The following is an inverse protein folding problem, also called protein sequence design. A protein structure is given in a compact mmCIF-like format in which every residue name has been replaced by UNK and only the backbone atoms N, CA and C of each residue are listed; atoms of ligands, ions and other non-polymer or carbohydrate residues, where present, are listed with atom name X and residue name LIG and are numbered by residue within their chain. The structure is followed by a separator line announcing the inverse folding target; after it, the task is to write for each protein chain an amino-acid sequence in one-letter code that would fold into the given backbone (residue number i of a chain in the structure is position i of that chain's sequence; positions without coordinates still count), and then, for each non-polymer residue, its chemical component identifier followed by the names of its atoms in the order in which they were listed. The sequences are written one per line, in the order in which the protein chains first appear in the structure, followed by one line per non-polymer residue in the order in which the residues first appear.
data_IF_760207954990
#
_entry.id   IF_760207954990
#
_cell.length_a   1.000
_cell.length_b   1.000
_cell.length_c   1.000
_cell.angle_alpha   90.00
_cell.angle_beta   90.00
_cell.angle_gamma   90.00
#
_symmetry.space_group_name_H-M   'P 1'
#
loop_
_entity.id
_entity.type
_entity.pdbx_description
1 polymer ?
#
# COMPACT_ATOMS: atom_id res chain seq x y z
N UNK A 1 9.18 -7.09 -11.84
CA UNK A 1 10.51 -7.76 -11.35
C UNK A 1 9.98 -9.14 -10.88
N UNK A 2 10.91 -9.95 -11.58
CA UNK A 2 10.97 -11.76 -11.13
C UNK A 2 11.41 -11.39 -9.30
N UNK A 3 10.72 -11.77 -8.35
CA UNK A 3 10.72 -11.78 -7.30
C UNK A 3 12.13 -12.66 -6.85
N UNK A 4 12.08 -13.79 -7.15
CA UNK A 4 13.24 -14.76 -6.93
C UNK A 4 14.74 -14.71 -7.56
N UNK A 5 14.54 -14.43 -8.92
CA UNK A 5 15.95 -13.86 -9.51
C UNK A 5 16.31 -12.88 -9.08
N UNK A 6 15.26 -11.40 -8.79
CA UNK A 6 15.42 -10.47 -8.58
C UNK A 6 15.79 -9.35 -10.37
N UNK A 7 15.58 -9.88 -11.18
CA UNK A 7 15.75 -9.74 -12.56
C UNK A 7 14.64 -8.36 -12.62
N UNK A 8 14.56 -7.38 -13.11
CA UNK A 8 13.91 -6.17 -13.56
C UNK A 8 13.16 -6.76 -14.79
N UNK A 9 12.02 -6.82 -15.04
CA UNK A 9 11.39 -7.27 -16.27
C UNK A 9 11.43 -6.31 -17.36
N UNK A 10 10.62 -4.96 -16.58
CA UNK A 10 10.57 -4.02 -17.58
C UNK A 10 10.24 -2.70 -16.28
N UNK A 11 11.21 -1.64 -16.68
CA UNK A 11 10.93 -0.81 -16.23
C UNK A 11 10.72 0.39 -16.62
N UNK A 12 10.01 2.26 -16.40
CA UNK A 12 9.63 2.96 -16.60
C UNK A 12 9.32 4.24 -15.70
N UNK A 13 10.75 5.31 -15.67
CA UNK A 13 10.58 6.10 -14.62
C UNK A 13 10.70 5.71 -13.10
N UNK A 14 11.51 4.36 -13.16
CA UNK A 14 11.45 4.24 -12.22
C UNK A 14 12.30 4.04 -10.91
N UNK A 15 12.68 5.66 -11.20
CA UNK A 15 13.61 6.60 -10.17
C UNK A 15 12.77 8.31 -9.91
N UNK A 16 11.28 8.13 -10.64
CA UNK A 16 10.49 9.53 -10.14
C UNK A 16 10.49 9.24 -8.75
N UNK A 17 10.80 10.67 -8.05
CA UNK A 17 9.86 10.72 -6.79
C UNK A 17 9.00 11.34 -6.57
N UNK A 18 7.93 9.95 -6.39
CA UNK A 18 6.23 10.61 -6.28
C UNK A 18 5.16 10.41 -4.88
N UNK A 19 4.19 11.37 -4.89
CA UNK A 19 3.72 10.59 -3.81
C UNK A 19 2.88 9.41 -3.95
N UNK A 20 3.08 8.10 -2.39
CA UNK A 20 2.85 7.10 -2.44
C UNK A 20 1.56 6.91 -2.76
N UNK A 21 0.62 7.61 -1.83
CA UNK A 21 -0.22 7.57 -0.92
C UNK A 21 -0.57 6.36 -0.23
N UNK A 22 -1.61 5.44 -0.46
CA UNK A 22 -1.34 4.09 0.65
C UNK A 22 -1.06 3.13 0.92
N UNK A 23 -0.19 3.11 -0.65
CA UNK A 23 0.90 2.40 -0.58
C UNK A 23 1.83 2.25 0.83
N UNK A 24 2.21 3.07 0.99
CA UNK A 24 2.52 3.73 2.57
C UNK A 24 2.84 2.32 3.63
N UNK A 25 0.65 2.18 3.73
CA UNK A 25 0.64 0.72 4.97
C UNK A 25 1.02 -0.07 4.86
N UNK A 26 2.27 -0.21 3.75
CA UNK A 26 2.99 -1.47 4.01
C UNK A 26 4.03 -1.28 4.76
N UNK A 27 4.76 -0.48 4.69
CA UNK A 27 5.63 -0.05 5.42
C UNK A 27 5.22 -0.25 6.93
N UNK A 28 4.12 0.87 6.96
CA UNK A 28 3.28 0.57 8.38
C UNK A 28 3.00 -0.73 9.00
N UNK A 29 2.74 -1.57 8.12
CA UNK A 29 2.86 -2.87 8.58
C UNK A 29 3.94 -3.78 9.02
N UNK A 30 5.00 -3.58 8.60
CA UNK A 30 6.35 -4.69 8.62
C UNK A 30 6.55 -3.35 10.10
N UNK A 31 6.89 -2.24 10.02
CA UNK A 31 7.28 -1.67 11.46
C UNK A 31 6.03 -1.94 12.65
N UNK A 32 5.41 -2.09 12.63
CA UNK A 32 4.33 -2.76 13.67
C UNK A 32 4.62 -4.30 13.99
N UNK A 33 5.05 -4.96 12.97
CA UNK A 33 5.32 -6.52 13.17
C UNK A 33 6.67 -6.31 14.04
N UNK A 34 7.58 -5.90 13.48
CA UNK A 34 9.15 -5.93 13.72
C UNK A 34 8.81 -5.24 15.41
N UNK A 35 7.75 -4.00 15.93
CA UNK A 35 8.00 -3.57 17.15
C UNK A 35 7.35 -5.00 17.85
N UNK A 36 6.94 -6.25 17.77
CA UNK A 36 6.83 -7.39 18.00
C UNK A 36 5.78 -7.32 19.82
N UNK A 37 4.64 -6.07 19.60
CA UNK A 37 4.18 -5.52 20.48
C UNK A 37 2.82 -6.79 20.01
N UNK A 38 1.69 -7.07 20.75
CA UNK A 38 1.01 -8.48 20.98
C UNK A 38 -0.06 -8.08 19.72
N UNK A 39 -0.44 -9.04 18.89
CA UNK A 39 -1.11 -8.56 17.74
C UNK A 39 -2.47 -9.27 18.12
N UNK A 40 -2.81 -9.56 19.54
CA UNK A 40 -4.24 -9.62 20.03
C UNK A 40 -4.46 -8.51 21.06
N UNK A 41 -3.42 -7.28 21.11
CA UNK A 41 -4.29 -6.37 22.30
C UNK A 41 -5.13 -5.22 21.51
N UNK A 42 -6.36 -5.13 23.02
CA UNK A 42 -6.92 -3.96 22.19
C UNK A 42 -6.40 -2.95 21.68
N UNK A 43 -6.61 -2.41 21.02
CA UNK A 43 -5.89 -0.84 20.35
C UNK A 43 -7.15 0.09 20.76
N UNK A 44 -7.16 1.14 21.32
CA UNK A 44 -8.48 2.16 21.15
C UNK A 44 -8.13 2.75 19.72
N UNK A 45 -9.25 3.33 19.32
CA UNK A 45 -9.17 3.69 18.30
C UNK A 45 -9.15 5.51 19.10
N UNK A 46 -8.20 6.68 18.19
CA UNK A 46 -8.04 7.92 18.79
C UNK A 46 -9.00 8.68 18.25
N UNK A 47 -8.97 9.97 19.00
CA UNK A 47 -9.57 11.26 17.94
C UNK A 47 -8.19 11.47 17.29
N UNK A 48 -8.77 11.26 15.52
CA UNK A 48 -7.81 12.06 15.27
C UNK A 48 -7.29 13.73 15.39
N UNK A 49 -6.05 13.69 15.70
CA UNK A 49 -5.50 15.32 15.62
C UNK A 49 -5.55 16.00 13.89
N UNK A 50 -5.89 15.44 13.07
CA UNK A 50 -5.63 15.99 11.80
C UNK A 50 -7.37 16.22 11.39
N UNK A 51 -6.98 17.45 10.76
CA UNK A 51 -8.48 18.04 10.06
C UNK A 51 -8.99 16.69 9.19
N UNK A 52 -10.13 16.74 8.80
CA UNK A 52 -9.99 15.10 8.07
C UNK A 52 -10.50 16.02 6.63
N UNK A 53 -9.30 15.71 5.53
CA UNK A 53 -8.57 16.15 4.39
C UNK A 53 -9.80 15.10 3.59
N UNK A 54 -10.07 15.43 2.27
CA UNK A 54 -10.76 14.78 1.30
C UNK A 54 -9.75 13.47 1.65
N UNK A 55 -10.45 12.22 1.46
CA UNK A 55 -10.06 10.40 1.74
C UNK A 55 -9.86 10.50 3.20
N UNK A 56 -9.85 11.12 3.85
CA UNK A 56 -9.58 11.06 5.53
C UNK A 56 -10.88 10.23 6.11
N UNK A 57 -11.80 9.61 5.55
CA UNK A 57 -13.32 9.60 6.21
C UNK A 57 -13.27 8.27 6.70
N UNK A 58 -13.84 7.93 7.57
CA UNK A 58 -13.62 6.79 8.55
C UNK A 58 -14.73 5.94 9.44
N UNK A 59 -15.36 4.69 9.07
CA UNK A 59 -16.55 4.56 9.73
C UNK A 59 -16.43 3.89 11.17
N UNK A 60 -15.01 4.14 11.97
CA UNK A 60 -14.38 3.23 13.03
C UNK A 60 -14.87 3.92 13.94
N UNK A 61 -15.78 3.98 15.12
CA UNK A 61 -15.97 4.92 16.07
C UNK A 61 -14.72 5.52 17.49
N UNK A 62 -14.35 7.00 17.57
CA UNK A 62 -14.05 7.10 18.49
C UNK A 62 -13.63 6.63 19.74
N UNK A 63 -12.95 6.08 20.37
CA UNK A 63 -13.14 5.42 21.96
C UNK A 63 -12.99 3.92 21.68
N UNK A 64 -13.84 4.13 20.56
CA UNK A 64 -14.19 2.13 20.27
C UNK A 64 -12.39 1.12 20.26
N UNK A 65 -12.72 -0.05 20.50
CA UNK A 65 -11.52 -0.71 20.42
C UNK A 65 -11.59 -1.89 19.47
N UNK A 66 -10.54 -2.06 18.73
CA UNK A 66 -10.21 -3.47 17.92
C UNK A 66 -8.75 -4.11 18.31
N UNK A 67 -8.53 -5.27 17.69
CA UNK A 67 -6.96 -5.88 17.90
C UNK A 67 -6.17 -5.20 16.97
N UNK A 68 -4.78 -5.10 17.34
CA UNK A 68 -4.05 -5.04 16.34
C UNK A 68 -4.02 -5.66 15.28
N UNK A 69 -4.02 -6.84 15.13
CA UNK A 69 -3.90 -7.52 14.34
C UNK A 69 -5.40 -7.13 13.28
N UNK A 70 -6.23 -7.25 13.78
CA UNK A 70 -7.68 -6.52 12.58
C UNK A 70 -6.75 -5.30 12.23
N UNK A 71 -6.65 -4.24 13.28
CA UNK A 71 -6.24 -2.83 12.28
C UNK A 71 -5.26 -3.04 11.19
N UNK A 72 -4.43 -4.15 11.85
CA UNK A 72 -3.33 -4.31 10.30
C UNK A 72 -4.20 -4.98 9.31
N UNK A 73 -4.99 -5.39 9.40
CA UNK A 73 -6.06 -6.01 8.47
C UNK A 73 -6.59 -5.13 7.91
N UNK A 74 -7.37 -4.32 8.35
CA UNK A 74 -7.94 -3.57 7.65
C UNK A 74 -7.13 -2.33 7.20
N UNK A 75 -5.78 -1.83 7.63
CA UNK A 75 -5.07 -0.88 6.64
C UNK A 75 -4.34 -1.47 5.45
N UNK A 76 -4.45 -2.55 5.52
CA UNK A 76 -3.50 -3.38 4.29
C UNK A 76 -4.70 -3.81 3.10
N UNK A 77 -5.75 -4.49 3.78
CA UNK A 77 -6.88 -4.87 3.13
C UNK A 77 -8.15 -3.99 2.44
N UNK A 78 -8.73 -2.88 2.95
CA UNK A 78 -9.48 -1.82 2.97
C UNK A 78 -8.53 -0.26 2.42
N UNK A 79 -7.68 -0.21 3.12
CA UNK A 79 -6.88 0.90 2.76
C UNK A 79 -7.08 1.68 4.22
N UNK A 80 -7.44 1.51 5.51
CA UNK A 80 -8.39 2.02 6.43
C UNK A 80 -7.23 3.00 7.02
N UNK A 81 -7.51 4.45 7.08
CA UNK A 81 -6.47 5.12 6.88
C UNK A 81 -6.83 5.29 8.85
N UNK A 82 -7.84 5.63 9.26
CA UNK A 82 -7.87 5.72 10.84
C UNK A 82 -7.27 4.19 12.06
N UNK A 83 -7.28 3.09 11.15
CA UNK A 83 -6.58 2.12 11.71
C UNK A 83 -5.12 2.18 11.46
N UNK A 84 -4.53 2.75 10.33
CA UNK A 84 -2.91 3.01 10.30
C UNK A 84 -2.73 3.90 11.26
N UNK A 85 -3.35 5.13 11.33
CA UNK A 85 -2.82 5.68 12.46
C UNK A 85 -3.48 5.39 14.04
N UNK A 86 -4.41 4.40 14.08
CA UNK A 86 -4.34 4.16 15.25
C UNK A 86 -3.34 3.10 15.89
N UNK A 87 -2.38 2.60 14.86
CA UNK A 87 -1.32 1.87 14.97
C UNK A 87 -0.20 2.31 15.23
N UNK A 88 0.31 3.63 14.54
CA UNK A 88 1.00 4.85 14.86
C UNK A 88 0.90 5.17 16.16
N UNK A 89 -0.19 5.37 16.67
CA UNK A 89 -0.33 6.49 18.44
C UNK A 89 -0.75 5.23 19.00
N UNK A 90 -0.26 3.93 19.09
CA UNK A 90 -0.47 2.96 19.79
C UNK A 90 1.14 2.45 19.70
N UNK A 91 2.05 2.88 19.03
CA UNK A 91 3.39 2.48 18.82
C UNK A 91 3.75 3.16 20.09
N UNK A 92 4.93 2.81 21.17
CA UNK A 92 6.08 3.54 22.42
C UNK A 92 6.29 4.47 21.55
N UNK A 93 6.52 5.42 21.96
CA UNK A 93 6.72 6.58 21.74
C UNK A 93 6.14 7.62 20.81
N UNK A 94 4.73 7.15 20.71
CA UNK A 94 3.37 7.54 19.59
C UNK A 94 3.53 7.97 18.06
N UNK A 95 3.30 8.39 17.72
CA UNK A 95 3.16 8.60 16.09
C UNK A 95 4.62 9.40 15.76
N UNK A 96 5.77 10.13 16.52
CA UNK A 96 6.92 10.20 15.53
C UNK A 96 7.86 9.27 16.11
N UNK A 97 7.67 8.67 17.23
CA UNK A 97 8.64 7.72 17.04
C UNK A 97 8.21 6.58 15.65
N UNK A 98 6.73 6.39 15.74
CA UNK A 98 6.44 5.76 14.74
C UNK A 98 6.98 5.88 12.77
N UNK A 99 7.03 7.12 12.99
CA UNK A 99 7.31 7.65 11.65
C UNK A 99 8.94 7.55 11.82
N UNK A 100 9.46 7.89 12.84
CA UNK A 100 11.22 7.70 12.55
C UNK A 100 11.49 6.42 12.02
N UNK A 101 10.89 5.45 12.77
CA UNK A 101 11.05 4.03 12.77
C UNK A 101 10.75 3.55 11.25
N UNK A 102 9.41 4.07 10.42
CA UNK A 102 9.07 3.94 9.62
C UNK A 102 10.42 4.46 8.40
N UNK A 103 10.97 5.54 8.47
CA UNK A 103 12.11 5.85 7.94
C UNK A 103 13.55 5.10 8.01
N UNK A 104 14.02 5.01 9.21
CA UNK A 104 14.82 4.39 9.66
C UNK A 104 14.81 2.42 8.78
N UNK A 105 13.51 2.03 8.73
CA UNK A 105 13.03 0.58 7.68
C UNK A 105 14.02 0.86 6.36
N UNK A 106 13.33 2.31 6.11
CA UNK A 106 13.33 2.72 4.49
C UNK A 106 14.93 2.04 4.10
N UNK A 107 15.61 3.39 5.04
CA UNK A 107 17.32 3.13 4.66
C UNK A 107 17.49 2.03 5.18
N UNK A 108 17.56 1.00 6.10
CA UNK A 108 18.10 -0.04 6.42
C UNK A 108 18.04 -1.39 4.93
N UNK A 109 16.44 -0.56 4.47
CA UNK A 109 16.23 -1.37 3.26
C UNK A 109 16.87 -1.27 1.70
N UNK A 110 17.93 0.13 2.16
CA UNK A 110 18.10 0.66 0.93
C UNK A 110 17.24 1.18 0.19
N UNK A 111 16.48 1.67 0.74
CA UNK A 111 15.11 2.57 -0.06
C UNK A 111 15.58 4.36 0.02
N UNK A 112 16.86 4.41 -0.62
CA UNK A 112 17.62 6.14 -0.66
C UNK A 112 16.15 7.07 -0.89
N UNK A 113 15.80 6.83 -1.96
CA UNK A 113 14.50 8.29 -2.56
C UNK A 113 12.99 7.89 -1.85
N UNK A 114 13.10 7.19 -0.68
CA UNK A 114 11.73 7.20 0.08
C UNK A 114 11.64 8.07 1.36
N UNK A 115 10.94 8.87 1.79
CA UNK A 115 10.37 9.48 3.20
C UNK A 115 8.95 9.08 3.03
N UNK A 116 9.19 8.84 4.62
CA UNK A 116 7.46 8.82 5.19
C UNK A 116 7.16 9.92 6.43
N UNK A 117 6.13 11.00 6.07
CA UNK A 117 5.99 11.44 6.68
C UNK A 117 4.79 11.25 7.95
N UNK A 118 4.02 10.52 7.43
CA UNK A 118 3.09 9.64 8.31
C UNK A 118 2.48 7.97 7.66
N UNK A 119 1.51 7.41 8.74
CA UNK A 119 1.58 5.79 8.59
C UNK A 119 0.22 5.80 7.67
N UNK A 120 -0.30 6.47 7.32
CA UNK A 120 -1.75 6.69 6.62
C UNK A 120 -1.34 6.75 4.92
N UNK A 121 -0.52 7.32 4.67
CA UNK A 121 -0.18 7.58 3.27
C UNK A 121 -1.25 9.28 2.47
N UNK A 122 -1.82 9.92 3.80
CA UNK A 122 -2.39 10.75 3.50
C UNK A 122 -1.84 12.17 3.38
N UNK A 123 -0.36 12.23 3.90
CA UNK A 123 0.55 13.38 3.51
C UNK A 123 0.74 12.87 1.94
N UNK A 124 0.90 14.25 1.25
CA UNK A 124 1.72 14.04 0.18
C UNK A 124 2.97 14.15 0.51
N UNK A 125 4.03 14.20 1.28
CA UNK A 125 5.22 14.17 1.56
C UNK A 125 5.30 12.76 1.93
N UNK A 126 4.26 11.67 2.13
CA UNK A 126 5.30 10.67 1.53
C UNK A 126 5.35 9.79 0.56
N UNK A 127 7.02 10.02 0.42
CA UNK A 127 7.11 9.92 -1.15
C UNK A 127 8.08 8.87 -1.24
N UNK A 128 8.64 8.26 -3.02
CA UNK A 128 9.21 6.90 -3.12
C UNK A 128 9.50 7.18 -4.10
N UNK A 129 10.08 6.21 -4.56
CA UNK A 129 10.06 5.65 -5.96
C UNK A 129 9.71 4.37 -6.06
N UNK A 130 9.71 4.13 -7.42
CA UNK A 130 9.05 3.03 -8.35
C UNK A 130 10.50 1.50 -7.34
N UNK A 131 11.36 1.55 -7.75
CA UNK A 131 12.55 0.65 -7.31
C UNK A 131 13.08 0.83 -5.90
N UNK A 132 12.19 1.97 -5.21
CA UNK A 132 12.37 1.77 -3.53
C UNK A 132 11.52 0.66 -3.03
N UNK A 133 10.46 0.70 -4.05
CA UNK A 133 8.87 -0.05 -3.53
C UNK A 133 9.39 -1.17 -3.68
N UNK A 134 9.71 -1.56 -4.70
CA UNK A 134 9.75 -3.16 -4.83
C UNK A 134 11.09 -3.63 -4.17
N UNK A 135 12.27 -2.90 -3.03
CA UNK A 135 12.78 -3.53 -1.93
C UNK A 135 11.42 -3.64 -0.79
N UNK A 136 11.12 -2.45 -0.40
CA UNK A 136 9.94 -2.31 0.36
C UNK A 136 9.15 -4.38 -0.17
N UNK A 137 8.69 -3.91 -0.72
CA UNK A 137 7.66 -5.20 -1.11
C UNK A 137 8.67 -6.28 -1.32
N UNK A 138 9.51 -6.79 -1.61
CA UNK A 138 9.95 -7.51 -1.37
C UNK A 138 10.66 -8.14 -0.09
N UNK A 139 10.99 -7.18 0.77
CA UNK A 139 11.17 -7.10 2.17
C UNK A 139 9.53 -7.82 2.50
N UNK A 140 8.20 -6.90 2.51
CA UNK A 140 7.33 -7.39 2.90
C UNK A 140 6.83 -8.62 2.81
N UNK A 141 7.07 -9.40 1.33
CA UNK A 141 6.82 -10.33 1.14
C UNK A 141 6.89 -11.33 1.81
N UNK A 142 8.06 -11.44 2.91
CA UNK A 142 8.64 -12.34 4.11
C UNK A 142 7.53 -12.46 5.51
N UNK A 143 6.76 -11.51 5.71
CA UNK A 143 5.69 -11.18 6.85
C UNK A 143 4.29 -11.84 6.10
N UNK A 144 4.53 -13.23 6.88
CA UNK A 144 3.04 -14.10 6.75
C UNK A 144 1.96 -13.02 6.85
N UNK A 145 1.49 -12.10 7.81
CA UNK A 145 0.51 -11.33 8.24
C UNK A 145 0.32 -10.63 7.02
N UNK A 146 1.35 -9.73 6.61
CA UNK A 146 1.36 -9.01 5.38
C UNK A 146 0.53 -9.69 4.17
N UNK A 147 1.18 -10.52 3.73
CA UNK A 147 0.51 -11.45 2.80
C UNK A 147 -0.67 -11.72 2.71
N UNK A 148 -0.99 -12.62 4.21
CA UNK A 148 -2.33 -13.01 4.47
C UNK A 148 -3.55 -11.58 4.54
N UNK A 149 -3.04 -10.50 4.94
CA UNK A 149 -4.00 -9.81 4.99
C UNK A 149 -4.44 -8.90 3.95
N UNK A 150 -3.21 -8.37 3.36
CA UNK A 150 -3.10 -7.65 2.20
C UNK A 150 -4.34 -8.27 1.23
N UNK A 151 -4.06 -9.74 1.26
CA UNK A 151 -5.00 -10.38 0.42
C UNK A 151 -6.65 -11.12 0.69
N UNK A 152 -6.66 -10.55 2.13
CA UNK A 152 -8.35 -10.40 2.85
C UNK A 152 -8.99 -9.76 1.65
N UNK A 153 -9.98 -10.93 1.48
CA UNK A 153 -11.30 -10.54 0.16
C UNK A 153 -12.31 -9.61 0.84
N UNK A 154 -13.11 -10.36 2.10
CA UNK A 154 -13.83 -9.72 3.06
C UNK A 154 -13.60 -9.93 4.18
N UNK A 155 -13.53 -9.33 4.85
CA UNK A 155 -14.07 -9.11 6.64
C UNK A 155 -14.59 -8.47 7.73
N UNK A 156 -15.34 -8.85 8.69
CA UNK A 156 -16.17 -8.61 9.57
C UNK A 156 -15.26 -8.16 10.88
N UNK A 157 -14.85 -6.70 10.79
CA UNK A 157 -14.07 -6.27 12.38
C UNK A 157 -15.72 -5.81 13.41
N UNK A 158 -14.68 -6.51 14.37
CA UNK A 158 -15.97 -6.63 15.65
C UNK A 158 -15.06 -5.90 16.56
N UNK A 159 -15.98 -4.46 16.95
CA UNK A 159 -15.32 -3.61 18.07
C UNK A 159 -15.84 -3.60 19.29
N UNK A 160 -14.92 -3.08 20.52
CA UNK A 160 -15.72 -3.17 21.74
C UNK A 160 -15.60 -1.57 22.20
N UNK A 161 -16.08 -1.75 23.51
CA UNK A 161 -16.57 -0.14 24.30
C UNK A 161 -16.60 0.64 23.32
N UNK A 162 -17.73 1.24 22.72
CA UNK A 162 -18.93 -0.06 22.48
C UNK A 162 -19.14 -1.10 21.52
N UNK A 163 -19.82 -1.95 21.95
CA UNK A 163 -19.97 -3.50 20.82
C UNK A 163 -20.73 -2.36 19.20
N UNK A 164 -19.94 -3.12 18.48
CA UNK A 164 -20.49 -2.80 17.21
C UNK A 164 -19.69 -3.83 15.95
N UNK A 165 -20.18 -3.78 14.51
CA UNK A 165 -19.47 -4.61 13.68
C UNK A 165 -19.57 -3.82 12.39
N UNK A 166 -18.49 -3.63 11.58
CA UNK A 166 -18.23 -3.24 10.19
C UNK A 166 -18.14 -4.44 9.15
N UNK A 167 -18.56 -4.40 7.92
CA UNK A 167 -18.14 -5.19 6.98
C UNK A 167 -17.08 -4.26 6.03
N UNK A 168 -16.07 -4.97 5.73
CA UNK A 168 -14.83 -4.15 4.61
C UNK A 168 -14.98 -5.05 3.36
N UNK A 169 -14.34 -4.61 2.32
CA UNK A 169 -14.06 -5.53 1.34
C UNK A 169 -12.69 -5.11 0.65
N UNK A 170 -11.49 -5.84 0.38
CA UNK A 170 -10.45 -5.54 -0.27
C UNK A 170 -10.32 -4.63 -1.49
N UNK A 171 -10.03 -3.54 -1.29
CA UNK A 171 -9.60 -2.29 -2.49
C UNK A 171 -9.04 -2.67 -3.50
N UNK A 172 -8.29 -3.91 -3.64
CA UNK A 172 -7.97 -4.57 -4.89
C UNK A 172 -8.87 -5.68 -5.56
N UNK A 173 -9.55 -5.39 -6.99
CA UNK A 173 -10.32 -6.29 -7.38
C UNK A 173 -9.54 -7.09 -7.73
N UNK A 174 -7.99 -7.45 -7.94
CA UNK A 174 -7.92 -8.77 -8.34
C UNK A 174 -7.87 -10.11 -7.17
N UNK A 175 -7.82 -9.37 -5.36
CA UNK A 175 -8.17 -10.49 -4.51
C UNK A 175 -9.83 -11.40 -4.98
N UNK A 176 -10.42 -10.46 -5.31
CA UNK A 176 -11.75 -11.26 -5.95
C UNK A 176 -11.77 -12.17 -7.11
N UNK A 177 -10.76 -12.04 -7.47
CA UNK A 177 -10.91 -13.32 -8.99
C UNK A 177 -10.07 -14.25 -9.31
N UNK A 178 -10.48 -15.45 -9.63
CA UNK A 178 -9.49 -16.88 -9.38
C UNK A 178 -8.57 -16.52 -10.54
N UNK A 179 -8.71 -15.71 -11.74
CA UNK A 179 -7.28 -15.97 -12.79
C UNK A 179 -6.24 -15.02 -12.02
N UNK A 180 -6.20 -14.63 -10.77
CA UNK A 180 -5.34 -13.75 -10.13
C UNK A 180 -4.76 -14.76 -9.39
N UNK A 181 -3.80 -15.13 -8.52
CA UNK A 181 -2.44 -15.68 -7.56
C UNK A 181 -1.92 -14.45 -6.62
N UNK A 182 -3.08 -13.80 -6.38
CA UNK A 182 -2.09 -12.38 -5.59
C UNK A 182 -1.76 -13.02 -3.93
N UNK A 183 -0.21 -12.78 -4.04
CA UNK A 183 0.17 -13.23 -3.05
C UNK A 183 0.29 -12.15 -1.52
N UNK A 184 0.42 -10.63 -2.17
CA UNK A 184 0.34 -9.14 -1.19
C UNK A 184 0.21 -8.31 -2.68
N UNK A 185 -0.73 -7.64 -1.88
CA UNK A 185 -0.74 -6.18 -2.69
C UNK A 185 -1.81 -5.03 -1.83
N UNK A 186 -1.35 -4.17 -2.53
CA UNK A 186 -2.07 -2.54 -1.97
C UNK A 186 -2.12 -1.74 -2.77
N UNK A 187 -3.19 -0.89 -2.98
CA UNK A 187 -3.68 0.53 -3.90
C UNK A 187 -3.38 1.52 -3.12
N UNK A 188 -3.42 2.45 -3.80
CA UNK A 188 -3.12 3.91 -3.33
C UNK A 188 -4.17 4.82 -4.00
N UNK A 189 -4.40 5.58 -3.65
CA UNK A 189 -5.16 7.09 -4.34
C UNK A 189 -5.02 8.65 -3.51
N UNK A 190 -4.50 9.68 -3.80
CA UNK A 190 -4.57 10.65 -3.99
C UNK A 190 -4.45 11.69 -4.76
N UNK A 191 -5.27 13.13 -4.90
CA UNK A 191 -4.82 13.87 -6.37
C UNK A 191 -3.56 13.61 -6.59
N UNK A 192 -2.47 14.56 -5.70
CA UNK A 192 -1.42 14.40 -5.90
C UNK A 192 -0.72 13.09 -6.12
N UNK A 193 -1.06 12.03 -5.98
CA UNK A 193 -0.56 11.02 -5.78
C UNK A 193 -1.11 9.95 -7.17
N UNK A 194 -1.91 10.55 -7.48
CA UNK A 194 -2.60 9.52 -8.65
C UNK A 194 -2.89 8.16 -8.10
N UNK A 195 -3.59 7.30 -9.12
CA UNK A 195 -3.79 6.07 -8.97
C UNK A 195 -2.44 5.05 -8.44
N UNK A 196 -2.31 4.78 -7.69
CA UNK A 196 -1.25 3.61 -6.96
C UNK A 196 -1.28 2.18 -6.84
N UNK A 197 -0.90 1.36 -7.43
CA UNK A 197 -1.17 -0.25 -6.90
C UNK A 197 0.35 -1.05 -6.62
N UNK A 198 0.60 -1.67 -5.69
CA UNK A 198 1.65 -2.48 -5.86
C UNK A 198 1.15 -3.96 -5.62
N UNK A 199 1.50 -4.96 -6.54
CA UNK A 199 1.20 -6.46 -6.10
C UNK A 199 2.17 -7.71 -6.46
N UNK A 200 2.10 -8.49 -5.72
CA UNK A 200 2.82 -10.07 -5.80
C UNK A 200 2.11 -10.64 -5.98
N UNK A 201 2.46 -11.46 -8.01
CA UNK A 201 1.31 -12.58 -8.21
C UNK A 201 2.00 -13.29 -8.82
N UNK A 202 1.66 -14.59 -8.80
CA UNK A 202 2.01 -16.03 -9.93
C UNK A 202 1.51 -15.86 -11.02
N UNK A 203 2.74 -15.65 -11.80
CA UNK A 203 2.61 -15.32 -13.74
C UNK A 203 3.55 -16.28 -14.01
N UNK A 204 2.72 -17.50 -15.04
CA UNK A 204 3.77 -18.16 -15.63
C UNK A 204 4.69 -19.45 -14.38
N UNK A 205 4.34 -19.30 -13.60
CA UNK A 205 5.19 -20.21 -12.33
C UNK A 205 6.24 -19.73 -11.84
N UNK A 206 6.18 -18.06 -11.79
CA UNK A 206 6.85 -17.23 -11.27
C UNK A 206 6.44 -16.18 -10.11
N UNK A 207 6.89 -15.60 -9.08
CA UNK A 207 6.69 -14.88 -8.20
C UNK A 207 6.72 -13.38 -9.15
N UNK A 208 6.07 -12.39 -9.65
CA UNK A 208 5.98 -11.48 -10.35
C UNK A 208 5.80 -10.01 -9.05
N UNK A 209 6.60 -9.46 -9.04
CA UNK A 209 6.34 -7.64 -8.51
C UNK A 209 6.05 -7.10 -9.30
N UNK A 210 4.98 -6.30 -9.23
CA UNK A 210 4.59 -5.18 -10.18
C UNK A 210 4.04 -3.85 -9.00
N UNK A 211 4.93 -2.73 -9.94
CA UNK A 211 4.53 -1.21 -9.21
C UNK A 211 4.42 -0.33 -10.04
N UNK A 212 3.27 0.19 -9.86
CA UNK A 212 2.32 1.01 -10.87
C UNK A 212 2.38 2.50 -9.99
N UNK A 213 2.71 3.56 -10.43
CA UNK A 213 2.50 5.05 -9.64
C UNK A 213 2.24 6.03 -10.79
N UNK A 214 1.59 6.88 -9.60
CA UNK A 214 0.71 8.10 -10.74
C UNK A 214 0.26 7.39 -12.06
N UNK A 215 -0.91 6.57 -11.94
CA UNK A 215 -1.57 5.90 -13.32
C UNK A 215 -3.09 7.38 -13.25
N UNK A 216 -2.96 7.46 -14.51
CA UNK A 216 -4.23 8.13 -14.85
C UNK A 216 -5.31 7.52 -15.33
N UNK A 217 -6.48 7.80 -14.02
CA UNK A 217 -7.84 6.73 -14.14
C UNK A 217 -8.52 6.35 -13.64
N UNK A 218 -9.69 6.67 -13.16
CA UNK A 218 -9.66 5.09 -12.26
C UNK A 218 -9.48 3.40 -11.81
N UNK A 219 -9.16 3.22 -13.12
CA UNK A 219 -9.08 1.67 -12.80
C UNK A 219 -7.76 1.50 -13.67
N UNK A 220 -6.94 2.19 -14.56
CA UNK A 220 -5.81 2.09 -15.36
C UNK A 220 -4.82 1.45 -14.13
N UNK A 221 -4.36 1.63 -13.18
CA UNK A 221 -3.48 0.79 -12.56
C UNK A 221 -3.53 -0.97 -12.93
N UNK A 222 -5.12 -1.25 -12.94
CA UNK A 222 -5.53 -2.64 -12.76
C UNK A 222 -4.93 -2.90 -14.22
N UNK A 223 -5.97 -2.06 -15.55
CA UNK A 223 -5.64 -2.17 -16.83
C UNK A 223 -4.12 -2.60 -16.86
N UNK A 224 -3.69 -1.57 -16.19
CA UNK A 224 -1.96 -1.47 -16.72
C UNK A 224 -1.55 -3.42 -16.18
N UNK A 225 -1.39 -3.64 -15.08
CA UNK A 225 -1.37 -4.61 -14.30
C UNK A 225 -1.96 -6.22 -15.31
N UNK A 226 -2.84 -5.84 -15.52
CA UNK A 226 -3.66 -6.37 -16.79
C UNK A 226 -2.61 -6.86 -18.53
N UNK A 227 -2.00 -5.83 -18.62
CA UNK A 227 -1.61 -5.64 -20.26
C UNK A 227 0.05 -5.89 -19.81
N UNK A 228 0.59 -5.83 -18.53
CA UNK A 228 1.83 -6.27 -18.07
C UNK A 228 1.32 -7.87 -18.25
N UNK A 229 0.40 -8.44 -17.95
CA UNK A 229 0.39 -9.94 -17.16
C UNK A 229 0.47 -10.65 -18.80
N UNK A 230 -0.48 -10.18 -19.48
CA UNK A 230 -0.66 -10.34 -21.02
C UNK A 230 0.52 -10.02 -22.29
N UNK A 231 1.24 -8.91 -21.91
CA UNK A 231 2.09 -9.14 -22.35
C UNK A 231 3.44 -10.25 -22.23
N UNK A 232 3.56 -10.54 -20.68
CA UNK A 232 4.66 -11.42 -19.96
C UNK A 232 4.06 -12.61 -20.38
N UNK A 233 2.92 -13.15 -20.96
CA UNK A 233 2.45 -14.04 -21.31
C UNK A 233 2.78 -14.08 -22.76
N UNK A 234 2.31 -13.57 -23.53
CA UNK A 234 2.04 -13.28 -25.36
C UNK A 234 3.00 -12.73 -25.95
N UNK A 235 3.43 -11.82 -25.53
CA UNK A 235 4.56 -10.73 -26.23
C UNK A 235 3.88 -9.67 -26.55
N UNK A 236 2.50 -9.82 -26.00
CA UNK A 236 1.75 -8.51 -27.18
C UNK A 236 1.63 -7.70 -26.12
N UNK A 237 2.26 -6.72 -26.62
CA UNK A 237 2.39 -5.03 -25.74
C UNK A 237 1.31 -3.88 -26.01
N UNK A 238 0.05 -4.43 -26.59
CA UNK A 238 -1.21 -3.67 -26.94
C UNK A 238 -0.62 -2.28 -27.68
N UNK A 239 -1.85 -1.20 -27.40
CA UNK A 239 -1.93 0.10 -27.68
C UNK A 239 -2.06 1.04 -26.78
N UNK A 240 -0.95 2.35 -26.57
CA UNK A 240 -1.19 3.14 -24.97
C UNK A 240 -2.29 4.46 -25.56
N UNK A 241 -3.25 4.65 -24.80
CA UNK A 241 -4.39 5.32 -25.36
C UNK A 241 -3.72 6.76 -24.84
N UNK A 242 -3.70 8.00 -26.42
CA UNK A 242 -3.47 9.36 -26.40
C UNK A 242 -3.60 10.02 -24.87
N UNK A 243 -4.91 10.08 -24.24
CA UNK A 243 -4.97 10.82 -22.71
C UNK A 243 -3.33 10.53 -22.02
N UNK A 244 -3.38 9.21 -22.02
CA UNK A 244 -2.21 8.77 -20.92
C UNK A 244 -0.76 9.04 -21.33
N UNK A 245 -0.45 9.02 -22.42
CA UNK A 245 0.65 10.20 -22.95
C UNK A 245 0.55 11.51 -22.30
N UNK A 246 -0.40 12.25 -22.86
CA UNK A 246 -0.82 13.20 -22.52
C UNK A 246 -0.57 13.80 -21.11
N UNK A 247 -1.01 12.73 -20.70
CA UNK A 247 -0.27 12.95 -18.93
C UNK A 247 0.70 12.56 -18.28
N UNK A 248 1.49 11.42 -18.81
CA UNK A 248 2.71 11.20 -18.75
C UNK A 248 3.64 12.51 -18.80
N UNK A 249 3.68 13.09 -20.23
CA UNK A 249 4.40 14.38 -20.98
C UNK A 249 4.23 14.99 -19.97
N UNK A 250 3.45 15.89 -18.98
CA UNK A 250 2.79 16.68 -17.97
C UNK A 250 3.81 16.20 -16.34
N UNK A 251 3.75 15.10 -16.20
CA UNK A 251 4.13 14.66 -15.14
C UNK A 251 5.51 14.63 -15.36
N UNK A 252 6.30 14.12 -16.02
CA UNK A 252 7.72 14.37 -16.69
C UNK A 252 8.43 15.55 -16.21
N UNK A 253 7.41 16.69 -16.22
CA UNK A 253 8.02 18.63 -15.89
C UNK A 253 7.70 18.51 -14.54
N UNK A 254 7.00 17.82 -13.47
CA UNK A 254 7.14 17.99 -12.37
C UNK A 254 7.58 17.02 -11.40
N UNK A 255 7.69 15.57 -11.38
CA UNK A 255 8.56 14.97 -10.60
C UNK A 255 10.19 15.10 -11.17
N UNK A 256 10.86 15.34 -10.21
CA UNK A 256 12.57 15.17 -10.14
C UNK A 256 12.93 13.65 -10.38
N UNK A 257 14.08 13.78 -11.48
CA UNK A 257 14.97 12.63 -11.36
C UNK A 257 15.76 12.30 -10.23
#
# INVERSE_FOLDING_TARGET
MDLDSGKVLYSKHADWVTPIASITKVMTAMVVLDSQQGLNEWVVIPKSDRETSKNAYSRMRVGSKLTRSDLLRLALMSSENLAAYSLAKSYPGGVEAFVNQMNAKAKSLGMMNTQFADASGLSTNNLSTAEDLLKMVKAAAEYEEVRKYSTTPRFTARFKSPRYSLNYGNTNRFVHRDSWDIGLSKTGYLSEAGRCLVLVSELEGRPVVMVLLDAFGKVTPLGDAQRVKRWLTTGSSGHIAGPALAYEKSKAKEYPR
#
